data_IF_642422525484
#
_entry.id   IF_642422525484
#
_cell.length_a   1.000
_cell.length_b   1.000
_cell.length_c   1.000
_cell.angle_alpha   90.00
_cell.angle_beta   90.00
_cell.angle_gamma   90.00
#
_symmetry.space_group_name_H-M   'P 1'
#
loop_
_entity.id
_entity.type
_entity.pdbx_description
1 polymer ?
#
# COMPACT_ATOMS: atom_id res chain seq x y z
N UNK A 1 -1.05 -17.90 -6.10
CA UNK A 1 -1.63 -17.34 -6.97
C UNK A 1 -3.29 -17.35 -6.49
N UNK A 2 -3.52 -16.68 -4.98
CA UNK A 2 -4.92 -16.47 -4.57
C UNK A 2 -5.99 -16.06 -5.71
N UNK A 3 -6.97 -17.39 -5.68
CA UNK A 3 -8.38 -16.88 -6.99
C UNK A 3 -8.73 -15.66 -6.52
N UNK A 4 -9.71 -14.88 -7.92
CA UNK A 4 -10.29 -13.84 -7.54
C UNK A 4 -11.59 -13.99 -6.83
N UNK A 5 -11.62 -15.40 -7.63
CA UNK A 5 -13.33 -15.80 -6.69
C UNK A 5 -13.20 -15.88 -5.14
N UNK A 6 -11.87 -15.82 -4.57
CA UNK A 6 -12.64 -15.78 -3.03
C UNK A 6 -12.32 -14.29 -2.40
N UNK A 7 -12.26 -13.62 -2.83
CA UNK A 7 -12.30 -12.32 -2.78
C UNK A 7 -13.61 -11.53 -2.72
N UNK A 8 -13.93 -11.82 -4.30
CA UNK A 8 -15.32 -11.23 -4.01
C UNK A 8 -16.45 -12.05 -3.35
N UNK A 9 -16.68 -13.43 -2.98
CA UNK A 9 -16.71 -14.01 -2.02
C UNK A 9 -17.38 -13.23 -0.97
N UNK A 10 -15.64 -12.97 -0.30
CA UNK A 10 -15.56 -12.83 1.54
C UNK A 10 -16.29 -11.07 1.09
N UNK A 11 -16.17 -10.21 -0.26
CA UNK A 11 -16.60 -8.72 -0.14
C UNK A 11 -18.19 -8.52 -0.01
N UNK A 12 -18.34 -9.85 -0.78
CA UNK A 12 -20.26 -10.27 -0.84
C UNK A 12 -20.41 -10.57 0.54
N UNK A 13 -20.13 -11.21 0.95
CA UNK A 13 -20.28 -11.92 2.51
C UNK A 13 -20.20 -10.73 3.61
N UNK A 14 -19.49 -10.02 3.46
CA UNK A 14 -19.18 -8.92 4.52
C UNK A 14 -20.28 -7.65 4.37
N UNK A 15 -20.90 -7.49 3.02
CA UNK A 15 -21.59 -6.62 2.52
C UNK A 15 -23.04 -6.81 3.22
N UNK A 16 -23.02 -8.44 3.18
CA UNK A 16 -24.85 -8.78 3.40
C UNK A 16 -24.41 -8.70 5.07
N UNK A 17 -23.13 -8.79 5.69
CA UNK A 17 -23.10 -9.00 6.98
C UNK A 17 -23.51 -7.73 7.78
N UNK A 18 -23.10 -6.79 7.15
CA UNK A 18 -23.20 -4.72 7.66
C UNK A 18 -24.73 -5.33 8.04
N UNK A 19 -25.58 -5.66 7.73
CA UNK A 19 -26.94 -5.45 8.28
C UNK A 19 -27.58 -4.77 6.77
N UNK A 20 -27.50 -3.79 6.77
CA UNK A 20 -27.75 -2.89 5.63
C UNK A 20 -28.74 -3.55 4.63
N UNK A 21 -29.31 -3.02 3.72
CA UNK A 21 -30.50 -3.41 2.52
C UNK A 21 -29.36 -3.27 1.26
N UNK A 22 -28.90 -4.78 1.12
CA UNK A 22 -27.60 -5.01 -0.46
C UNK A 22 -28.89 -4.99 -1.28
N UNK A 23 -28.64 -5.30 -2.82
CA UNK A 23 -28.74 -5.47 -4.05
C UNK A 23 -27.55 -5.79 -4.71
N UNK A 24 -28.17 -6.27 -5.63
CA UNK A 24 -27.52 -7.01 -7.33
C UNK A 24 -26.93 -5.54 -7.94
N UNK A 25 -27.33 -4.56 -7.96
CA UNK A 25 -27.12 -3.31 -8.48
C UNK A 25 -25.59 -2.81 -7.48
N UNK A 26 -26.09 -2.96 -6.03
CA UNK A 26 -24.87 -2.13 -5.34
C UNK A 26 -24.28 -2.77 -5.04
N UNK A 27 -24.13 -4.32 -4.91
CA UNK A 27 -23.32 -5.28 -4.68
C UNK A 27 -22.26 -5.18 -6.48
N UNK A 28 -22.71 -4.57 -7.27
CA UNK A 28 -21.85 -4.39 -8.89
C UNK A 28 -21.02 -3.13 -8.65
N UNK A 29 -21.68 -2.68 -7.99
CA UNK A 29 -21.22 -0.95 -7.86
C UNK A 29 -19.90 -1.15 -7.09
N UNK A 30 -19.75 -2.27 -6.17
CA UNK A 30 -19.15 -1.90 -4.48
C UNK A 30 -17.92 -2.75 -5.19
N UNK A 31 -18.03 -4.02 -6.14
CA UNK A 31 -17.43 -4.92 -6.65
C UNK A 31 -16.21 -4.22 -7.23
N UNK A 32 -17.08 -3.28 -8.33
CA UNK A 32 -16.02 -2.79 -9.54
C UNK A 32 -16.83 -4.15 -11.10
N UNK A 33 -17.89 -4.36 -10.33
CA UNK A 33 -17.60 -5.99 -11.50
C UNK A 33 -19.22 -6.04 -12.51
N UNK A 34 -19.45 -6.19 -13.33
CA UNK A 34 -20.82 -6.46 -14.25
C UNK A 34 -21.97 -7.27 -13.44
N UNK A 35 -22.85 -6.40 -13.46
CA UNK A 35 -23.93 -6.99 -12.85
C UNK A 35 -24.40 -8.82 -12.82
N UNK A 36 -24.22 -8.95 -14.22
CA UNK A 36 -24.16 -10.56 -14.76
C UNK A 36 -23.27 -11.14 -13.87
N UNK A 37 -22.08 -10.63 -13.63
CA UNK A 37 -21.16 -11.61 -12.40
C UNK A 37 -21.65 -11.66 -11.08
N UNK A 38 -21.96 -10.49 -10.67
CA UNK A 38 -22.35 -10.17 -9.45
C UNK A 38 -23.74 -11.30 -9.18
N UNK A 39 -24.78 -11.45 -10.13
CA UNK A 39 -26.11 -11.97 -10.26
C UNK A 39 -25.26 -13.75 -9.74
N UNK A 40 -23.93 -14.34 -10.87
CA UNK A 40 -23.37 -15.39 -10.79
C UNK A 40 -22.94 -15.70 -9.30
N UNK A 41 -22.01 -14.50 -8.83
CA UNK A 41 -21.58 -15.10 -7.18
C UNK A 41 -22.37 -15.20 -6.25
N UNK A 42 -23.46 -14.36 -6.20
CA UNK A 42 -24.42 -14.64 -5.66
C UNK A 42 -25.27 -15.47 -5.41
N UNK A 43 -25.55 -16.02 -6.32
CA UNK A 43 -26.48 -17.66 -6.87
C UNK A 43 -25.47 -18.70 -6.02
N UNK A 44 -23.57 -18.47 -6.58
CA UNK A 44 -23.19 -19.59 -6.11
C UNK A 44 -23.02 -19.52 -4.41
N UNK A 45 -22.90 -18.72 -3.81
CA UNK A 45 -22.83 -18.42 -2.63
C UNK A 45 -23.99 -19.04 -1.50
N UNK A 46 -25.30 -18.83 -2.44
CA UNK A 46 -26.71 -19.36 -1.93
C UNK A 46 -26.85 -20.88 -2.54
N UNK A 47 -25.96 -21.76 -3.72
CA UNK A 47 -25.91 -22.77 -3.77
C UNK A 47 -24.75 -23.54 -2.52
N UNK A 48 -23.69 -22.42 -2.43
CA UNK A 48 -22.89 -23.24 -1.28
C UNK A 48 -23.73 -23.62 0.11
N UNK A 49 -25.02 -22.49 0.20
CA UNK A 49 -25.56 -22.56 1.74
C UNK A 49 -25.21 -21.39 2.69
N UNK A 50 -24.30 -20.46 2.26
CA UNK A 50 -23.81 -19.59 2.54
C UNK A 50 -24.54 -18.15 3.03
N UNK A 51 -25.73 -18.10 1.80
CA UNK A 51 -26.45 -16.82 1.78
C UNK A 51 -28.05 -17.51 1.42
N UNK A 52 -29.37 -17.07 2.41
CA UNK A 52 -30.33 -17.37 2.03
C UNK A 52 -30.88 -16.14 1.13
N UNK A 53 -31.97 -16.86 0.21
CA UNK A 53 -32.97 -15.33 -0.32
C UNK A 53 -34.33 -15.50 0.62
N UNK A 54 -34.34 -14.40 1.25
CA UNK A 54 -36.08 -14.24 1.64
C UNK A 54 -36.07 -13.16 0.74
N UNK A 55 -37.84 -12.81 1.04
CA UNK A 55 -38.76 -12.06 0.03
C UNK A 55 -39.69 -12.69 -0.87
N UNK A 56 -40.93 -11.57 -1.13
CA UNK A 56 -41.83 -11.84 -2.23
C UNK A 56 -42.04 -11.65 -3.39
N UNK A 57 -41.52 -12.09 -4.87
CA UNK A 57 -41.21 -11.23 -5.64
C UNK A 57 -39.78 -10.95 -6.06
N UNK A 58 -40.03 -10.22 -7.61
CA UNK A 58 -38.48 -9.70 -7.33
C UNK A 58 -38.62 -8.19 -6.92
N UNK A 59 -39.13 -7.74 -6.45
CA UNK A 59 -39.17 -6.33 -5.90
C UNK A 59 -38.54 -5.72 -4.21
N UNK A 60 -38.51 -7.43 -3.13
CA UNK A 60 -38.12 -7.08 -2.30
C UNK A 60 -37.66 -8.40 -1.80
N UNK A 61 -36.22 -8.63 -2.89
CA UNK A 61 -35.12 -9.63 -2.27
C UNK A 61 -34.13 -9.60 -1.45
N UNK A 62 -34.24 -9.83 -0.20
CA UNK A 62 -33.14 -9.65 1.08
C UNK A 62 -32.33 -10.80 1.03
N UNK A 63 -30.85 -10.46 0.96
CA UNK A 63 -29.92 -11.22 1.50
C UNK A 63 -29.60 -11.53 2.60
N UNK A 64 -29.64 -12.69 3.51
CA UNK A 64 -29.43 -13.50 4.89
C UNK A 64 -28.45 -13.86 4.70
N UNK A 65 -27.36 -14.14 5.75
CA UNK A 65 -26.45 -14.70 6.29
C UNK A 65 -26.86 -16.06 6.76
N UNK A 66 -26.38 -17.22 6.58
CA UNK A 66 -26.47 -18.31 7.32
C UNK A 66 -25.18 -18.25 8.28
N UNK A 67 -25.19 -19.62 9.25
CA UNK A 67 -24.58 -19.97 9.95
C UNK A 67 -23.32 -20.20 9.42
N UNK A 68 -23.11 -21.41 8.36
CA UNK A 68 -22.38 -21.23 7.47
C UNK A 68 -21.61 -20.35 6.71
N UNK A 69 -23.10 -19.15 6.19
CA UNK A 69 -21.81 -18.00 5.88
C UNK A 69 -21.30 -17.41 6.69
N UNK A 70 -21.61 -17.22 7.95
CA UNK A 70 -20.67 -16.40 9.09
C UNK A 70 -19.32 -17.37 9.12
N UNK A 71 -19.53 -18.45 9.39
CA UNK A 71 -18.32 -19.12 9.05
C UNK A 71 -16.78 -18.96 8.20
N UNK A 72 -17.84 -18.88 6.62
CA UNK A 72 -17.01 -19.13 5.32
C UNK A 72 -16.46 -17.52 5.58
N UNK A 73 -17.21 -16.44 6.10
CA UNK A 73 -16.46 -15.19 6.04
C UNK A 73 -15.30 -14.74 6.93
N UNK A 74 -15.64 -15.38 8.05
CA UNK A 74 -14.48 -15.31 9.01
C UNK A 74 -13.39 -16.29 8.66
N UNK A 75 -13.34 -17.56 7.69
CA UNK A 75 -12.24 -18.14 7.33
C UNK A 75 -11.95 -17.59 6.45
N UNK A 76 -12.35 -16.84 5.01
CA UNK A 76 -11.79 -15.82 3.96
C UNK A 76 -11.31 -15.05 4.37
N UNK A 77 -11.71 -13.83 5.81
CA UNK A 77 -11.18 -12.60 6.35
C UNK A 77 -9.98 -13.28 6.97
N UNK A 78 -9.96 -14.22 7.39
CA UNK A 78 -8.51 -14.73 8.08
C UNK A 78 -7.00 -15.21 6.80
N UNK A 79 -7.68 -16.04 5.65
CA UNK A 79 -6.73 -15.64 4.85
C UNK A 79 -6.26 -14.52 4.52
N UNK A 80 -7.58 -13.81 4.11
CA UNK A 80 -6.84 -12.69 3.44
C UNK A 80 -5.86 -11.72 4.12
N UNK A 81 -6.33 -11.42 5.56
CA UNK A 81 -5.19 -11.30 6.52
C UNK A 81 -3.94 -12.15 6.38
N UNK A 82 -3.55 -13.39 6.00
CA UNK A 82 -2.60 -13.85 6.63
C UNK A 82 -2.08 -13.25 5.10
N UNK A 83 -2.79 -13.17 3.73
CA UNK A 83 -1.91 -12.80 2.55
C UNK A 83 -1.50 -10.91 2.69
N UNK A 84 -2.39 -10.43 3.39
CA UNK A 84 -1.72 -8.96 3.23
C UNK A 84 -0.56 -8.62 4.50
N UNK A 85 -0.70 -10.03 5.72
CA UNK A 85 1.03 -9.60 6.19
C UNK A 85 2.14 -10.61 5.52
N UNK A 86 1.43 -11.66 4.49
CA UNK A 86 2.43 -11.95 3.82
C UNK A 86 3.27 -10.98 2.82
N UNK A 87 2.56 -10.54 2.00
CA UNK A 87 2.85 -9.35 1.13
C UNK A 87 3.77 -8.17 1.79
N UNK A 88 3.31 -7.72 3.08
CA UNK A 88 4.07 -6.93 3.36
C UNK A 88 5.26 -7.24 4.08
N UNK A 89 5.74 -8.83 4.59
CA UNK A 89 6.70 -9.30 4.69
C UNK A 89 7.57 -9.50 3.74
N UNK A 90 7.11 -9.66 3.00
CA UNK A 90 8.24 -9.82 1.30
C UNK A 90 8.36 -8.22 0.83
N UNK A 91 7.58 -7.39 0.80
CA UNK A 91 7.91 -6.08 0.67
C UNK A 91 8.78 -5.34 1.13
N UNK A 92 8.87 -5.85 2.87
CA UNK A 92 9.60 -5.12 3.95
C UNK A 92 10.83 -6.06 3.37
N UNK A 93 11.19 -7.08 3.21
CA UNK A 93 12.64 -7.51 2.82
C UNK A 93 13.17 -7.12 1.56
N UNK A 94 11.94 -6.78 0.09
CA UNK A 94 12.65 -6.33 -0.82
C UNK A 94 13.53 -4.69 -0.37
N UNK A 95 12.43 -4.05 0.33
CA UNK A 95 13.38 -2.62 0.53
C UNK A 95 14.42 -2.90 1.39
N UNK A 96 14.77 -3.75 2.33
CA UNK A 96 15.61 -3.75 3.43
C UNK A 96 16.97 -3.96 2.76
N UNK A 97 16.62 -4.91 1.54
CA UNK A 97 18.02 -5.51 0.46
C UNK A 97 18.49 -4.37 -0.16
N UNK A 98 17.30 -3.81 -0.51
CA UNK A 98 17.61 -2.30 -1.29
C UNK A 98 18.43 -1.59 -0.50
N UNK A 99 17.93 -0.97 0.31
CA UNK A 99 18.36 -0.08 1.39
C UNK A 99 20.08 -0.64 2.02
N UNK A 100 20.45 -2.00 2.15
CA UNK A 100 21.38 -2.70 2.17
C UNK A 100 22.31 -2.33 1.16
N UNK A 101 21.76 -2.69 0.03
CA UNK A 101 22.43 -2.23 -1.27
C UNK A 101 22.76 -0.99 -1.36
N UNK A 102 22.00 -0.09 -1.18
CA UNK A 102 22.40 1.67 -1.21
C UNK A 102 23.16 2.00 0.20
N UNK A 103 23.13 1.39 1.32
CA UNK A 103 24.45 1.38 2.42
C UNK A 103 25.83 0.86 1.98
N UNK A 104 25.98 0.13 1.41
CA UNK A 104 27.26 -0.66 0.14
C UNK A 104 27.94 0.45 -0.70
N UNK A 105 27.38 1.12 -1.00
CA UNK A 105 27.42 2.21 -1.93
C UNK A 105 27.68 3.01 -1.67
N UNK A 106 27.06 3.85 -0.03
CA UNK A 106 26.82 5.35 0.30
C UNK A 106 28.30 5.27 1.37
N UNK A 107 29.30 6.42 0.46
CA UNK A 107 30.30 6.79 1.20
C UNK A 107 30.11 7.26 2.56
N UNK A 108 30.50 6.98 3.86
CA UNK A 108 30.75 7.92 5.24
C UNK A 108 30.68 9.89 4.85
N UNK A 109 30.31 10.14 5.12
CA UNK A 109 30.36 11.75 5.59
C UNK A 109 31.72 11.81 6.42
N UNK A 110 32.09 13.30 6.76
CA UNK A 110 33.85 13.96 7.59
C UNK A 110 33.41 12.90 9.11
N UNK A 111 32.33 13.11 9.33
CA UNK A 111 31.65 12.68 10.85
C UNK A 111 31.28 10.80 10.80
N UNK A 112 31.55 10.34 9.72
CA UNK A 112 31.15 8.89 9.97
C UNK A 112 29.73 8.24 9.65
N UNK A 113 29.14 9.35 9.49
CA UNK A 113 27.49 9.09 9.16
C UNK A 113 26.97 9.10 7.48
N UNK A 114 26.11 7.68 6.95
CA UNK A 114 25.61 7.82 5.61
C UNK A 114 24.56 8.18 5.69
N UNK A 115 23.99 9.71 5.03
CA UNK A 115 22.88 10.25 5.92
C UNK A 115 22.54 10.24 4.18
N UNK A 116 21.20 9.79 4.22
CA UNK A 116 19.67 9.65 3.27
C UNK A 116 19.28 11.01 3.71
N UNK A 117 18.17 11.22 2.34
CA UNK A 117 17.35 11.86 2.45
C UNK A 117 16.15 10.85 1.50
N UNK A 118 14.70 10.63 2.29
CA UNK A 118 13.68 9.90 1.61
C UNK A 118 12.78 10.97 1.02
N UNK A 119 12.63 10.97 -0.82
CA UNK A 119 11.41 11.20 -1.26
C UNK A 119 10.31 10.53 -1.45
N UNK A 120 9.15 10.93 -0.44
CA UNK A 120 7.72 10.46 -0.71
C UNK A 120 7.61 10.00 0.82
N UNK A 121 6.74 9.99 1.07
CA UNK A 121 6.40 10.30 2.56
C UNK A 121 5.17 9.40 3.05
N UNK A 122 4.70 8.40 1.93
CA UNK A 122 3.69 7.35 2.13
C UNK A 122 4.15 6.13 2.62
N UNK A 123 2.99 5.39 2.63
CA UNK A 123 3.50 3.84 2.92
C UNK A 123 4.97 2.96 2.56
N UNK A 124 5.02 3.11 1.58
CA UNK A 124 6.56 2.32 1.42
C UNK A 124 7.63 3.52 2.45
N UNK A 125 7.83 4.66 2.36
CA UNK A 125 8.53 5.54 3.43
C UNK A 125 8.67 4.97 4.74
N UNK A 126 7.32 4.44 4.66
CA UNK A 126 7.15 3.80 6.23
C UNK A 126 7.64 2.66 6.78
N UNK A 127 7.91 2.04 5.47
CA UNK A 127 8.69 0.36 5.47
C UNK A 127 9.89 0.79 5.32
N UNK A 128 9.82 1.87 4.62
CA UNK A 128 11.30 1.81 4.46
C UNK A 128 12.15 2.53 6.13
N UNK A 129 11.47 3.45 6.30
CA UNK A 129 12.03 3.57 7.69
C UNK A 129 12.55 2.69 8.64
N UNK A 130 11.51 1.57 9.14
CA UNK A 130 11.23 0.73 10.15
C UNK A 130 12.75 -0.47 9.35
N UNK A 131 12.75 -0.08 8.12
CA UNK A 131 14.03 -1.31 7.68
C UNK A 131 15.04 -0.47 7.71
N UNK A 132 15.49 0.83 7.29
CA UNK A 132 16.52 1.47 7.60
C UNK A 132 16.77 1.38 9.02
N UNK A 133 16.35 0.98 10.41
CA UNK A 133 16.73 0.58 11.69
C UNK A 133 17.55 -0.63 11.45
N UNK A 134 17.97 -1.13 10.08
CA UNK A 134 18.83 -2.73 10.48
C UNK A 134 20.20 -2.04 9.52
N UNK A 135 20.45 -0.75 8.99
CA UNK A 135 21.23 -0.38 8.19
C UNK A 135 21.86 0.27 9.52
N UNK A 136 23.16 0.74 8.59
CA UNK A 136 24.41 2.20 9.06
C UNK A 136 23.72 3.52 8.79
N UNK A 137 22.48 3.66 8.05
CA UNK A 137 21.98 5.04 7.23
C UNK A 137 21.14 5.17 8.37
N UNK A 138 21.12 7.12 8.26
CA UNK A 138 20.77 7.82 8.81
C UNK A 138 20.05 8.84 8.02
N UNK A 139 18.86 8.81 8.19
CA UNK A 139 17.66 9.70 7.54
C UNK A 139 17.66 11.05 8.21
N UNK A 140 18.19 11.76 7.24
CA UNK A 140 18.55 13.27 8.00
C UNK A 140 17.09 14.36 7.26
N UNK A 141 16.26 13.67 6.49
CA UNK A 141 15.35 14.78 5.85
C UNK A 141 14.10 13.38 5.03
N UNK A 142 13.03 14.11 4.91
CA UNK A 142 12.05 13.99 4.06
C UNK A 142 11.34 14.68 3.71
N UNK A 143 10.85 14.38 1.97
CA UNK A 143 10.40 15.24 0.92
C UNK A 143 9.49 14.33 0.19
N UNK A 144 8.52 15.89 0.77
CA UNK A 144 7.06 15.23 -0.48
C UNK A 144 6.50 16.55 -0.87
N UNK A 145 5.47 16.04 -2.27
CA UNK A 145 4.98 17.09 -2.51
C UNK A 145 3.90 17.36 -2.35
N UNK A 146 3.22 16.97 -1.42
CA UNK A 146 1.67 16.90 -0.88
C UNK A 146 1.86 16.73 0.53
N UNK A 147 2.53 16.28 1.22
CA UNK A 147 2.58 15.57 2.76
C UNK A 147 3.19 16.73 3.36
N UNK A 148 3.10 17.23 4.47
CA UNK A 148 3.32 18.47 5.55
C UNK A 148 3.48 17.77 6.93
N UNK A 149 4.35 18.17 7.52
CA UNK A 149 4.24 18.42 9.10
C UNK A 149 5.29 17.02 9.20
N UNK A 150 5.13 16.20 10.19
CA UNK A 150 6.15 15.39 10.79
C UNK A 150 5.79 13.80 10.28
N UNK A 151 6.99 13.22 9.80
CA UNK A 151 7.32 11.65 9.09
C UNK A 151 8.04 11.00 10.29
N UNK A 152 7.30 10.85 11.24
CA UNK A 152 8.01 9.86 12.52
C UNK A 152 8.92 11.04 13.24
N UNK A 153 10.35 10.85 13.37
CA UNK A 153 11.04 12.19 14.19
C UNK A 153 11.66 13.23 13.23
N UNK A 154 10.94 13.09 11.81
CA UNK A 154 11.90 13.96 10.83
C UNK A 154 10.50 14.77 10.40
N UNK A 155 11.03 15.90 9.76
CA UNK A 155 10.05 16.93 9.57
C UNK A 155 9.79 16.61 7.69
N UNK A 156 8.64 17.42 7.41
CA UNK A 156 8.60 17.05 6.01
C UNK A 156 8.79 17.99 5.29
N UNK A 157 10.00 18.19 4.29
CA UNK A 157 10.32 19.37 3.97
C UNK A 157 9.64 19.64 2.57
N UNK A 158 9.56 20.65 1.89
CA UNK A 158 9.05 21.21 0.70
C UNK A 158 10.36 20.90 -0.27
N UNK A 159 9.90 20.25 -1.88
CA UNK A 159 11.33 19.78 -2.99
C UNK A 159 11.89 21.20 -3.24
N UNK A 160 11.07 22.82 -2.99
CA UNK A 160 11.86 23.36 -3.03
C UNK A 160 13.10 23.99 -1.97
N UNK A 161 13.25 23.13 -1.43
CA UNK A 161 14.28 22.89 -0.06
C UNK A 161 15.72 21.81 -0.39
N UNK A 162 15.31 21.15 -1.67
CA UNK A 162 16.09 20.05 -1.91
C UNK A 162 17.09 20.75 -3.01
N UNK A 163 18.47 20.70 -2.68
CA UNK A 163 19.31 21.10 -3.77
C UNK A 163 20.34 19.97 -4.06
N UNK A 164 21.40 19.84 -5.00
CA UNK A 164 22.05 18.87 -5.00
C UNK A 164 23.29 17.89 -4.51
N UNK A 165 23.00 18.61 -2.69
CA UNK A 165 23.63 17.91 -2.06
C UNK A 165 23.55 18.27 -0.69
N UNK A 166 22.02 18.91 -0.79
CA UNK A 166 21.60 19.30 0.58
C UNK A 166 20.25 19.47 0.59
N UNK A 167 19.27 19.46 1.80
CA UNK A 167 18.14 19.45 2.18
C UNK A 167 17.93 20.07 3.19
N UNK A 168 17.33 21.10 3.30
CA UNK A 168 17.60 22.42 4.24
C UNK A 168 18.59 22.99 5.13
N UNK A 169 19.58 23.23 4.28
CA UNK A 169 21.03 22.97 4.38
C UNK A 169 21.76 22.10 5.02
N UNK A 170 20.97 20.62 5.34
CA UNK A 170 21.58 19.57 5.97
C UNK A 170 22.14 18.69 5.05
N UNK A 171 23.43 18.55 4.86
CA UNK A 171 24.10 17.28 3.76
C UNK A 171 23.59 16.68 4.05
N UNK A 172 23.29 15.49 2.48
CA UNK A 172 23.15 14.44 2.48
C UNK A 172 23.61 13.51 1.73
N UNK A 173 24.15 12.06 1.64
CA UNK A 173 24.80 11.57 0.77
C UNK A 173 23.90 10.69 -0.68
N UNK A 174 22.99 10.28 0.11
CA UNK A 174 22.12 9.33 -1.36
C UNK A 174 20.57 10.02 -1.14
N UNK A 175 19.67 10.23 -2.01
CA UNK A 175 18.32 10.25 -1.80
C UNK A 175 17.59 8.87 -2.81
N UNK A 176 16.79 8.24 -1.09
CA UNK A 176 15.75 6.88 -1.81
C UNK A 176 14.46 7.40 -2.24
N UNK A 177 14.33 6.95 -3.25
CA UNK A 177 12.79 7.61 -3.86
C UNK A 177 11.94 6.43 -3.34
N UNK A 178 10.95 6.55 -2.00
CA UNK A 178 9.76 6.04 -1.30
C UNK A 178 8.60 6.10 -2.24
N UNK A 179 8.28 5.19 -3.37
CA UNK A 179 6.94 4.94 -4.28
C UNK A 179 7.32 3.52 -5.09
N UNK A 180 6.25 2.77 -5.27
CA UNK A 180 6.66 1.99 -5.71
C UNK A 180 5.11 2.24 -7.53
N UNK A 181 4.99 3.59 -7.30
CA UNK A 181 4.02 3.49 -8.54
C UNK A 181 4.85 4.43 -10.01
N UNK A 182 5.16 3.63 -10.72
CA UNK A 182 5.97 4.33 -12.10
C UNK A 182 5.46 6.00 -12.11
N UNK A 183 4.68 6.21 -12.56
CA UNK A 183 4.18 7.40 -12.82
C UNK A 183 4.77 8.62 -11.81
N UNK A 184 4.67 8.22 -10.63
CA UNK A 184 5.23 9.12 -9.31
C UNK A 184 6.44 9.11 -9.27
N UNK A 185 6.84 7.76 -9.50
CA UNK A 185 8.53 7.93 -9.58
C UNK A 185 9.15 8.55 -10.63
N UNK A 186 8.65 8.62 -11.94
CA UNK A 186 8.69 8.90 -12.79
C UNK A 186 9.22 10.30 -12.85
N UNK A 187 7.86 11.34 -11.99
CA UNK A 187 7.79 12.76 -11.71
C UNK A 187 8.48 13.30 -10.91
N UNK A 188 9.18 12.21 -9.46
CA UNK A 188 10.05 12.87 -8.62
C UNK A 188 11.38 12.84 -9.43
N UNK A 189 11.63 11.56 -10.38
CA UNK A 189 13.16 11.91 -11.02
C UNK A 189 13.49 13.17 -11.85
N UNK A 190 12.92 13.54 -12.50
CA UNK A 190 12.45 14.60 -13.20
C UNK A 190 12.45 16.04 -12.33
N UNK A 191 12.48 16.17 -11.27
CA UNK A 191 12.46 16.85 -10.38
C UNK A 191 13.53 17.16 -9.71
N UNK A 192 14.31 15.64 -9.08
CA UNK A 192 15.47 15.80 -8.87
C UNK A 192 16.40 16.25 -9.55
N UNK A 193 16.49 15.70 -11.09
CA UNK A 193 17.13 16.01 -12.51
C UNK A 193 17.45 17.40 -12.36
N UNK A 194 16.04 18.50 -12.43
CA UNK A 194 15.73 19.63 -12.77
C UNK A 194 16.89 20.34 -11.41
N UNK A 195 16.59 19.63 -10.17
CA UNK A 195 17.69 20.42 -8.59
C UNK A 195 19.13 19.96 -9.08
N UNK A 196 19.59 19.27 -9.93
CA UNK A 196 21.62 18.95 -10.69
C UNK A 196 21.49 17.54 -9.65
N UNK A 197 20.65 17.18 -8.90
CA UNK A 197 21.49 16.13 -8.12
C UNK A 197 21.77 14.87 -9.26
N UNK A 198 23.23 14.16 -9.13
CA UNK A 198 23.28 13.39 -9.92
C UNK A 198 22.66 12.17 -10.24
N UNK A 199 22.26 11.15 -11.01
CA UNK A 199 21.66 9.85 -10.64
C UNK A 199 22.42 8.84 -9.61
N UNK A 200 23.41 8.99 -10.04
CA UNK A 200 24.71 8.30 -8.81
C UNK A 200 24.82 8.47 -7.41
N UNK A 201 23.76 9.63 -7.01
CA UNK A 201 22.87 9.63 -5.52
C UNK A 201 21.80 9.66 -5.50
N UNK A 202 20.66 8.78 -6.65
CA UNK A 202 19.86 8.64 -6.35
C UNK A 202 19.26 6.76 -6.05
N UNK A 203 18.25 6.79 -5.69
CA UNK A 203 18.15 4.98 -5.35
C UNK A 203 16.50 4.84 -5.42
N UNK A 204 15.93 4.11 -6.38
CA UNK A 204 14.37 3.38 -6.20
C UNK A 204 14.71 2.13 -5.02
N UNK A 205 13.51 2.31 -4.28
CA UNK A 205 12.95 0.83 -3.71
C UNK A 205 11.99 -0.04 -4.38
#
# INVERSE_FOLDING_TARGET
MALPDHEHDRQILQAIASGEPVTQRSLSGDLGVALGLTNLLIRRLVGKGYVKVAGMGTRHVRYLMTPAGWEALARATRISMANTVHLYTETREQIRASLTAVSERCEPDATGQKRVVFYGAGDVAEIAYVSLQSTDLTLVGVVDDRRRGKFFDVMISDPGRLSADALDGVPYSQIIVASIRQNVTDAIQQRIDERGVPPSRVSLL
#
